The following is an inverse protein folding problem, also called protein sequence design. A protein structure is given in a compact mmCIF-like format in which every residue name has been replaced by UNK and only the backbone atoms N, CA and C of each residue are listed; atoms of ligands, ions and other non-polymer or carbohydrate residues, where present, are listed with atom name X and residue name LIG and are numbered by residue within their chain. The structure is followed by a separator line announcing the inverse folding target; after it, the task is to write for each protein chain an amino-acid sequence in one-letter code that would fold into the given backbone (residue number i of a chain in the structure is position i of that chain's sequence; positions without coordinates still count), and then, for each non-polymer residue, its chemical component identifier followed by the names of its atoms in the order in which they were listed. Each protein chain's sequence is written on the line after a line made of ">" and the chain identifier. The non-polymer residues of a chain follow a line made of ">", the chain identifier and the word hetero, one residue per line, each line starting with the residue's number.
data_IF_261110456396
#
_entry.id   IF_261110456396
#
_cell.length_a   1.000
_cell.length_b   1.000
_cell.length_c   1.000
_cell.angle_alpha   90.00
_cell.angle_beta   90.00
_cell.angle_gamma   90.00
#
_symmetry.space_group_name_H-M   'P 1'
#
loop_
_entity.id
_entity.type
_entity.pdbx_description
1 polymer ?
#
# COMPACT_ATOMS: atom_id res chain seq x y z
N UNK A 1 11.26 -26.96 15.52
CA UNK A 1 10.53 -25.74 15.16
C UNK A 1 10.24 -24.84 16.08
N UNK A 2 10.66 -24.14 16.85
CA UNK A 2 9.91 -22.50 17.77
C UNK A 2 9.48 -21.76 17.05
N UNK A 3 8.71 -21.22 17.09
CA UNK A 3 7.72 -20.70 17.02
C UNK A 3 8.31 -18.77 17.75
N UNK A 4 8.31 -17.86 17.19
CA UNK A 4 8.71 -16.25 17.82
C UNK A 4 6.84 -15.67 17.50
N UNK A 5 6.41 -15.05 18.26
CA UNK A 5 5.30 -14.52 17.94
C UNK A 5 5.62 -13.03 18.04
N UNK A 6 4.82 -12.27 16.71
CA UNK A 6 5.59 -10.83 16.38
C UNK A 6 4.19 -10.09 16.13
N UNK A 7 4.40 -9.22 16.65
CA UNK A 7 3.06 -7.93 16.19
C UNK A 7 3.29 -7.47 14.79
N UNK A 8 2.15 -7.68 14.35
CA UNK A 8 2.30 -6.96 13.05
C UNK A 8 1.48 -5.91 12.99
N UNK A 9 1.32 -4.81 11.77
CA UNK A 9 0.58 -3.89 11.38
C UNK A 9 -0.34 -4.50 10.78
N UNK A 10 -2.28 -4.26 10.76
CA UNK A 10 -3.05 -4.60 10.19
C UNK A 10 -3.05 -4.37 8.62
N UNK A 11 -3.28 -5.52 7.75
CA UNK A 11 -2.30 -5.48 7.20
C UNK A 11 -2.63 -4.83 5.32
N UNK A 12 -3.91 -4.49 5.60
CA UNK A 12 -4.41 -3.76 4.40
C UNK A 12 -3.51 -2.06 4.75
N UNK A 13 -4.19 -1.28 6.52
CA UNK A 13 -3.95 -0.38 6.29
C UNK A 13 -2.41 -0.31 5.69
N UNK A 14 -1.30 -1.22 5.82
CA UNK A 14 -0.14 -1.22 5.70
C UNK A 14 0.58 -1.26 4.29
N UNK A 15 -0.85 -1.84 3.35
CA UNK A 15 -0.63 -1.70 1.86
C UNK A 15 -1.31 -0.45 1.34
N UNK A 16 -2.05 0.01 2.02
CA UNK A 16 -2.53 1.68 1.64
C UNK A 16 -1.20 2.66 1.86
N UNK A 17 -0.97 2.50 3.37
CA UNK A 17 0.20 2.92 3.82
C UNK A 17 1.47 3.00 2.59
N UNK A 18 1.81 2.00 2.11
CA UNK A 18 3.04 1.84 0.95
C UNK A 18 2.49 2.40 -0.02
N UNK A 19 1.53 2.40 -0.30
CA UNK A 19 0.84 3.19 -2.13
C UNK A 19 1.15 4.40 -1.43
N UNK A 20 0.95 5.37 -0.52
CA UNK A 20 0.84 6.60 -0.20
C UNK A 20 2.55 6.56 -0.25
N UNK A 21 3.24 6.41 0.76
CA UNK A 21 4.85 6.20 0.73
C UNK A 21 5.63 6.33 -0.71
N UNK A 22 4.88 5.56 -1.13
CA UNK A 22 5.83 5.52 -2.59
C UNK A 22 6.20 6.66 -3.48
N UNK A 23 5.16 7.56 -3.35
CA UNK A 23 4.43 8.87 -3.76
C UNK A 23 5.34 9.74 -2.59
N UNK A 24 5.53 9.96 -1.85
CA UNK A 24 6.26 10.69 -0.77
C UNK A 24 7.30 10.71 -0.89
N UNK A 25 8.37 9.95 -1.23
CA UNK A 25 9.74 9.69 -1.69
C UNK A 25 9.97 10.55 -2.83
N UNK A 26 11.28 11.41 -2.09
CA UNK A 26 12.04 11.71 -2.86
C UNK A 26 12.75 11.61 -3.80
N UNK A 27 13.52 12.38 -5.16
CA UNK A 27 13.82 11.70 -6.22
C UNK A 27 15.36 11.10 -5.82
N UNK A 28 15.82 11.20 -4.71
CA UNK A 28 17.27 10.19 -4.17
C UNK A 28 16.41 8.91 -3.50
N UNK A 29 15.55 8.53 -3.45
CA UNK A 29 14.91 7.17 -2.67
C UNK A 29 14.21 7.04 -3.56
N UNK A 30 14.35 6.94 -5.09
CA UNK A 30 13.47 5.99 -5.98
C UNK A 30 13.39 4.40 -5.64
N UNK A 31 14.82 3.94 -5.48
CA UNK A 31 14.91 2.35 -4.92
C UNK A 31 14.04 1.99 -4.09
N UNK A 32 13.73 3.13 -3.10
CA UNK A 32 12.89 2.23 -1.93
C UNK A 32 11.28 2.42 -2.05
N UNK A 33 11.26 4.00 -3.09
CA UNK A 33 9.45 3.90 -4.01
C UNK A 33 9.31 2.79 -4.67
N UNK A 34 9.84 1.96 -5.42
CA UNK A 34 10.36 0.94 -5.96
C UNK A 34 9.64 0.02 -5.31
N UNK A 35 10.53 -0.57 -3.82
CA UNK A 35 9.90 -1.55 -3.05
C UNK A 35 8.66 -1.29 -1.90
N UNK A 36 8.32 0.20 -1.92
CA UNK A 36 7.14 0.59 -1.69
C UNK A 36 6.03 0.42 -2.53
N UNK A 37 6.28 0.57 -3.54
CA UNK A 37 5.19 -0.45 -4.55
C UNK A 37 4.79 -1.77 -4.36
N UNK A 38 6.59 -2.15 -4.88
CA UNK A 38 6.08 -3.62 -4.58
C UNK A 38 5.84 -4.50 -3.35
N UNK A 39 5.82 -4.12 -2.42
CA UNK A 39 5.39 -4.13 -1.13
C UNK A 39 3.69 -4.02 -1.20
N UNK A 40 3.17 -3.22 -1.86
CA UNK A 40 2.34 -3.03 -1.79
C UNK A 40 0.88 -3.57 -2.83
N UNK A 41 2.14 -3.97 -3.64
CA UNK A 41 1.26 -4.89 -4.79
C UNK A 41 0.89 -6.62 -4.67
N UNK A 42 1.96 -7.13 -3.97
CA UNK A 42 2.09 -8.12 -3.17
C UNK A 42 0.82 -8.42 -1.94
N UNK A 43 1.41 -7.39 -1.10
CA UNK A 43 -0.52 -7.33 -0.44
C UNK A 43 -1.79 -6.90 -0.76
N UNK A 44 -1.97 -6.22 -1.95
CA UNK A 44 -3.04 -6.32 -2.56
C UNK A 44 -3.62 -7.11 -3.69
N UNK A 45 -2.58 -7.86 -3.93
CA UNK A 45 -2.77 -9.60 -4.33
C UNK A 45 -3.33 -10.30 -3.60
N UNK A 46 -2.48 -10.31 -2.48
CA UNK A 46 -3.08 -11.50 -0.93
C UNK A 46 -4.59 -11.18 -0.42
N UNK A 47 -4.56 -9.71 -0.63
CA UNK A 47 -5.78 -9.25 0.49
C UNK A 47 -6.89 -9.12 -0.45
N UNK A 48 -6.64 -9.11 -1.90
CA UNK A 48 -7.80 -9.11 -2.59
C UNK A 48 -9.04 -10.80 -2.60
N UNK A 49 -8.09 -11.65 -2.18
CA UNK A 49 -8.35 -12.99 -2.44
C UNK A 49 -8.92 -13.42 -0.20
N UNK A 50 -8.02 -13.13 0.32
CA UNK A 50 -8.21 -12.86 1.72
C UNK A 50 -9.09 -12.30 2.47
N UNK A 51 -8.90 -10.70 2.02
CA UNK A 51 -9.86 -10.27 2.95
C UNK A 51 -10.33 -8.48 2.03
N UNK A 52 -10.90 -8.43 0.75
CA UNK A 52 -11.21 -8.28 0.02
C UNK A 52 -12.15 -6.64 0.98
N UNK A 53 -12.98 -6.85 1.71
CA UNK A 53 -13.59 -5.83 2.19
C UNK A 53 -12.96 -4.72 2.90
N UNK A 54 -11.60 -5.63 3.70
CA UNK A 54 -10.71 -5.06 4.82
C UNK A 54 -10.34 -3.95 3.89
N UNK A 55 -9.70 -4.42 2.76
CA UNK A 55 -9.15 -3.89 1.75
C UNK A 55 -9.72 -2.19 1.52
N UNK A 56 -11.13 -2.63 0.91
CA UNK A 56 -11.59 -1.39 0.58
C UNK A 56 -12.50 -0.57 1.41
N UNK A 57 -12.25 -0.87 2.83
CA UNK A 57 -12.61 -0.45 3.78
C UNK A 57 -11.47 0.45 4.29
N UNK A 58 -10.07 0.19 4.05
CA UNK A 58 -8.51 0.71 4.23
C UNK A 58 -8.55 1.65 3.30
N UNK A 59 -9.00 1.45 1.59
CA UNK A 59 -8.72 2.76 0.72
C UNK A 59 -9.83 3.65 1.11
N UNK A 60 -10.38 3.73 1.12
CA UNK A 60 -12.04 4.17 1.58
C UNK A 60 -11.63 5.27 2.44
N UNK A 61 -11.47 4.72 3.91
CA UNK A 61 -10.75 5.33 5.16
C UNK A 61 -9.60 6.55 4.46
N UNK A 62 -8.98 5.71 4.06
CA UNK A 62 -7.62 6.46 3.47
C UNK A 62 -7.62 7.81 2.64
N UNK A 63 -8.65 7.60 1.46
CA UNK A 63 -9.15 8.68 0.57
C UNK A 63 -9.96 9.59 0.80
N UNK A 64 -10.69 9.24 2.13
CA UNK A 64 -11.62 10.81 3.10
C UNK A 64 -10.89 11.27 3.65
N UNK A 65 -8.96 11.05 3.97
CA UNK A 65 -8.56 11.42 4.50
C UNK A 65 -7.39 12.91 4.11
N UNK A 66 -8.29 13.30 2.88
CA UNK A 66 -8.33 14.94 2.14
C UNK A 66 -7.22 14.02 1.12
N UNK A 67 -7.75 15.04 -0.45
CA UNK A 67 -6.88 14.94 -1.66
C UNK A 67 -5.65 14.97 -1.77
N UNK A 68 -4.96 15.69 -1.84
CA UNK A 68 -3.82 15.87 -1.75
C UNK A 68 -2.36 14.45 -1.01
N UNK A 69 -2.72 14.55 0.44
CA UNK A 69 -1.89 14.09 1.10
C UNK A 69 -2.10 12.65 1.27
N UNK A 70 -3.51 11.92 0.41
CA UNK A 70 -3.87 10.41 0.33
C UNK A 70 -3.88 9.83 -0.71
N UNK A 71 -5.52 10.36 -1.03
CA UNK A 71 -6.14 9.95 -2.34
C UNK A 71 -5.03 9.84 -3.27
N UNK A 72 -4.52 11.15 -4.00
CA UNK A 72 -3.79 11.56 -4.89
C UNK A 72 -2.88 10.40 -5.21
N UNK A 73 -1.90 10.87 -4.07
CA UNK A 73 -0.83 9.54 -3.97
C UNK A 73 -1.08 8.07 -4.26
N UNK A 74 -2.55 6.92 -3.59
CA UNK A 74 -2.86 5.86 -3.55
C UNK A 74 -2.92 6.12 -5.12
N UNK A 75 -4.06 6.64 -5.97
CA UNK A 75 -4.55 6.31 -7.36
C UNK A 75 -3.07 6.45 -8.08
N UNK A 76 -2.28 7.45 -7.97
CA UNK A 76 -1.02 7.35 -8.45
C UNK A 76 0.01 6.00 -8.25
N UNK A 77 -0.22 5.42 -7.52
CA UNK A 77 0.68 4.07 -7.14
C UNK A 77 -0.40 2.50 -7.40
N UNK A 78 -1.54 3.14 -7.57
CA UNK A 78 -2.40 1.53 -8.12
C UNK A 78 -2.12 1.77 -9.57
N UNK A 79 -2.15 2.95 -10.56
CA UNK A 79 -2.29 3.22 -11.89
C UNK A 79 -0.62 2.71 -11.85
N UNK A 80 0.46 2.84 -11.18
CA UNK A 80 2.09 2.59 -11.55
C UNK A 80 1.86 0.40 -11.31
N UNK A 81 1.08 0.49 -10.52
CA UNK A 81 1.44 -1.24 -10.64
C UNK A 81 0.43 -1.92 -11.28
N UNK A 82 -0.58 -1.15 -11.75
CA UNK A 82 -1.82 -1.64 -13.17
C UNK A 82 -0.54 -1.60 -14.16
N UNK A 83 0.46 -0.77 -14.27
CA UNK A 83 0.84 -0.84 -15.91
C UNK A 83 2.18 -1.47 -15.31
N UNK A 84 2.43 -2.03 -14.61
CA UNK A 84 3.86 -3.37 -14.38
C UNK A 84 2.99 -4.72 -15.04
N UNK A 85 4.20 -5.22 -15.94
CA UNK A 85 3.84 -6.29 -16.58
C UNK A 85 3.94 -7.51 -15.60
#
# INVERSE_FOLDING_TARGET
>A
MQRIPVALPRPARFAVHKLILAQKRGAHELAKSRKDLAQAAALLTALRQAAPFALDDALDEARAMGRDGWARPIERSLSQIEALP
#
